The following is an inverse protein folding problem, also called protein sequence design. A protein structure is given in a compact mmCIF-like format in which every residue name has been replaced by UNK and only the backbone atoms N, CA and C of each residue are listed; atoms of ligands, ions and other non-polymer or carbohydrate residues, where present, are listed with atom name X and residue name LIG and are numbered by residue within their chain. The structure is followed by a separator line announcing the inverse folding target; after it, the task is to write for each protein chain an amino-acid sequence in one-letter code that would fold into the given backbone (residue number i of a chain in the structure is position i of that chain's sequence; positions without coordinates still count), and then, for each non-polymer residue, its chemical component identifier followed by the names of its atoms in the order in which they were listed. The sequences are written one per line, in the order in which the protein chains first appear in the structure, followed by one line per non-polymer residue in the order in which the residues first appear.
data_IF_031537138247
#
_entry.id   IF_031537138247
#
_cell.length_a   1.000
_cell.length_b   1.000
_cell.length_c   1.000
_cell.angle_alpha   90.00
_cell.angle_beta   90.00
_cell.angle_gamma   90.00
#
_symmetry.space_group_name_H-M   'P 1'
#
loop_
_entity.id
_entity.type
_entity.pdbx_description
1 polymer ?
#
# COMPACT_ATOMS: atom_id res chain seq x y z
N UNK A 1 13.62 -7.59 19.00
CA UNK A 1 12.85 -5.95 18.61
C UNK A 1 11.31 -6.08 18.38
N UNK A 2 11.16 -4.93 18.93
CA UNK A 2 9.93 -4.67 18.85
C UNK A 2 8.99 -5.24 17.88
N UNK A 3 8.24 -6.08 18.13
CA UNK A 3 6.89 -6.47 16.91
C UNK A 3 6.36 -5.29 16.14
N UNK A 4 6.32 -5.61 14.93
CA UNK A 4 5.56 -4.68 14.08
C UNK A 4 3.81 -4.95 14.44
N UNK A 5 2.99 -3.82 14.61
CA UNK A 5 1.37 -3.87 15.13
C UNK A 5 0.78 -3.20 14.61
N UNK A 6 1.44 -1.63 14.07
CA UNK A 6 0.96 -1.28 13.38
C UNK A 6 1.25 -0.01 12.85
N UNK A 7 -0.04 -0.43 11.66
CA UNK A 7 -0.03 0.18 10.05
C UNK A 7 -0.55 1.52 9.88
N UNK A 8 0.01 2.39 8.50
CA UNK A 8 -0.08 3.25 8.20
C UNK A 8 -1.01 3.21 6.86
N UNK A 9 -1.74 3.77 6.17
CA UNK A 9 -2.41 3.33 4.85
C UNK A 9 -2.86 5.00 4.54
N UNK A 10 -1.71 5.97 4.05
CA UNK A 10 -1.91 6.83 3.03
C UNK A 10 -2.97 6.59 2.35
N UNK A 11 -4.21 7.63 2.69
CA UNK A 11 -5.41 7.93 1.64
C UNK A 11 -5.79 8.99 1.22
N UNK A 12 -4.97 10.20 1.30
CA UNK A 12 -5.91 10.93 1.34
C UNK A 12 -5.72 12.15 0.20
N UNK A 13 -4.99 11.26 -1.11
CA UNK A 13 -4.86 11.70 -2.62
C UNK A 13 -5.83 11.89 -3.05
N UNK A 14 -6.09 13.29 -4.05
CA UNK A 14 -7.02 13.62 -4.94
C UNK A 14 -7.71 12.89 -5.88
N UNK A 15 -6.81 11.55 -5.98
CA UNK A 15 -7.20 10.44 -7.41
C UNK A 15 -7.02 11.42 -9.01
N UNK A 16 -6.80 12.75 -9.28
CA UNK A 16 -6.92 13.13 -10.13
C UNK A 16 -7.06 12.33 -11.76
N UNK A 17 -6.28 11.50 -11.84
CA UNK A 17 -5.65 10.49 -12.89
C UNK A 17 -7.15 9.78 -13.19
N UNK A 18 -8.26 9.47 -12.32
CA UNK A 18 -9.65 8.83 -12.52
C UNK A 18 -10.59 9.71 -12.65
N UNK A 19 -10.37 10.94 -12.63
CA UNK A 19 -11.45 12.02 -13.27
C UNK A 19 -11.97 11.67 -14.55
N UNK A 20 -13.48 11.30 -14.36
CA UNK A 20 -14.31 12.44 -13.48
C UNK A 20 -14.98 11.34 -11.91
N UNK A 21 -14.81 10.11 -12.17
CA UNK A 21 -14.98 9.46 -10.97
C UNK A 21 -14.72 9.64 -9.76
N UNK A 22 -13.44 9.80 -9.87
CA UNK A 22 -12.98 10.08 -8.44
C UNK A 22 -13.49 11.87 -7.83
N UNK A 23 -14.18 12.51 -8.39
CA UNK A 23 -14.81 13.44 -8.39
C UNK A 23 -15.37 13.35 -7.12
N UNK A 24 -16.56 12.81 -7.20
CA UNK A 24 -17.11 11.56 -5.62
C UNK A 24 -16.76 10.81 -5.01
N UNK A 25 -15.76 10.44 -5.43
CA UNK A 25 -15.76 8.80 -4.81
C UNK A 25 -14.03 8.61 -4.83
N UNK A 26 -13.53 8.03 -3.86
CA UNK A 26 -11.96 8.11 -3.43
C UNK A 26 -11.52 7.01 -4.17
N UNK A 27 -10.57 7.43 -4.85
CA UNK A 27 -9.60 6.26 -5.81
C UNK A 27 -9.49 4.71 -5.24
N UNK A 28 -9.26 5.05 -3.82
CA UNK A 28 -9.16 3.71 -2.82
C UNK A 28 -10.60 2.82 -2.85
N UNK A 29 -11.60 3.88 -3.20
CA UNK A 29 -13.00 3.28 -2.77
C UNK A 29 -13.01 2.48 -4.81
N UNK A 30 -12.24 2.32 -5.73
CA UNK A 30 -12.72 2.08 -7.06
C UNK A 30 -12.49 0.79 -6.60
N UNK A 31 -13.45 -0.57 -7.29
CA UNK A 31 -13.50 -1.54 -6.65
C UNK A 31 -12.59 -2.74 -7.99
N UNK A 32 -11.81 -3.69 -7.43
CA UNK A 32 -11.59 -4.42 -8.33
C UNK A 32 -12.56 -5.76 -7.95
N UNK A 33 -13.16 -5.59 -9.35
CA UNK A 33 -14.50 -6.82 -9.16
C UNK A 33 -15.40 -6.26 -8.33
N UNK A 34 -15.59 -6.49 -7.11
CA UNK A 34 -16.87 -6.35 -6.27
C UNK A 34 -16.10 -5.94 -4.85
N UNK A 35 -14.89 -5.82 -4.68
CA UNK A 35 -13.95 -5.30 -3.74
C UNK A 35 -13.55 -3.93 -3.71
N UNK A 36 -13.32 -3.40 -2.96
CA UNK A 36 -13.02 -1.72 -2.68
C UNK A 36 -11.44 -1.99 -2.76
N UNK A 37 -10.71 -1.22 -3.45
CA UNK A 37 -8.64 -1.78 -3.65
C UNK A 37 -8.33 -1.45 -2.36
N UNK A 38 -8.89 -0.55 -1.34
CA UNK A 38 -8.01 -0.53 -0.15
C UNK A 38 -8.25 -1.61 0.75
N UNK A 39 -9.22 -2.16 0.96
CA UNK A 39 -10.09 -3.39 1.64
C UNK A 39 -8.84 -4.48 1.10
N UNK A 40 -8.21 -4.27 -0.06
CA UNK A 40 -6.95 -5.45 -0.19
C UNK A 40 -6.08 -5.15 0.50
N UNK A 41 -5.83 -4.19 0.33
CA UNK A 41 -4.31 -3.66 1.40
C UNK A 41 -4.06 -3.87 2.97
N UNK A 42 -6.05 -3.40 2.99
CA UNK A 42 -6.23 -3.70 4.48
C UNK A 42 -6.32 -5.29 5.30
N UNK A 43 -6.14 -6.00 4.17
CA UNK A 43 -6.42 -7.43 4.32
C UNK A 43 -5.38 -8.01 4.39
N UNK A 44 -4.24 -7.44 3.70
CA UNK A 44 -2.80 -7.79 3.23
C UNK A 44 -1.80 -7.45 4.87
N UNK A 45 -2.06 -6.42 5.55
CA UNK A 45 -2.00 -6.06 6.71
C UNK A 45 -2.12 -7.20 7.35
N UNK A 46 -3.89 -7.01 7.92
CA UNK A 46 -4.36 -8.02 8.88
C UNK A 46 -3.41 -9.26 8.64
N UNK A 47 -3.19 -10.12 7.34
CA UNK A 47 -2.82 -11.60 7.06
C UNK A 47 -1.56 -11.44 7.35
N UNK A 48 -0.45 -10.19 7.53
CA UNK A 48 0.26 -10.32 7.88
C UNK A 48 0.93 -10.41 9.43
N UNK A 49 0.05 -9.89 10.35
CA UNK A 49 -0.13 -9.57 11.77
C UNK A 49 -0.05 -8.21 12.35
N UNK A 50 -0.41 -7.17 11.80
CA UNK A 50 -1.14 -6.04 11.85
C UNK A 50 -2.00 -6.28 13.03
N UNK A 51 -2.25 -5.43 14.08
CA UNK A 51 -3.19 -5.47 15.31
C UNK A 51 -4.41 -4.15 14.63
N UNK A 52 -3.41 -2.70 14.43
CA UNK A 52 -4.16 -1.58 14.75
C UNK A 52 -3.64 -0.92 13.14
N UNK A 53 -4.92 -0.16 12.74
CA UNK A 53 -4.39 0.38 11.04
C UNK A 53 -4.77 1.54 11.25
N UNK A 54 -3.92 2.33 11.31
CA UNK A 54 -4.53 3.90 10.55
C UNK A 54 -4.70 4.22 9.37
N UNK A 55 -5.64 5.00 8.79
CA UNK A 55 -5.99 5.70 7.76
C UNK A 55 -5.83 6.89 8.09
N UNK A 56 -4.57 7.88 6.95
CA UNK A 56 -4.59 9.02 6.86
C UNK A 56 -5.79 9.27 5.72
N UNK A 57 -6.73 9.76 6.05
CA UNK A 57 -7.90 10.67 5.00
C UNK A 57 -7.30 11.28 4.46
N UNK A 58 -8.42 12.54 3.45
CA UNK A 58 -8.52 14.02 3.26
C UNK A 58 -10.10 13.99 3.16
N UNK A 59 -9.87 15.38 2.69
CA UNK A 59 -10.99 15.84 2.46
C UNK A 59 -11.94 15.15 1.61
N UNK A 60 -13.13 14.66 1.39
CA UNK A 60 -13.77 14.10 0.80
C UNK A 60 -13.93 12.56 0.73
N UNK A 61 -13.34 11.76 1.50
CA UNK A 61 -13.01 10.16 2.01
C UNK A 61 -13.78 9.53 2.98
N UNK A 62 -15.03 9.92 3.34
CA UNK A 62 -15.76 9.59 3.87
C UNK A 62 -16.38 8.48 3.41
N UNK A 63 -16.28 7.67 2.50
CA UNK A 63 -16.66 6.71 2.03
C UNK A 63 -15.96 5.22 2.46
N UNK A 64 -14.56 5.91 2.54
CA UNK A 64 -13.46 5.01 3.30
C UNK A 64 -13.88 4.52 5.18
N UNK A 65 -14.34 5.81 5.39
CA UNK A 65 -15.08 5.51 6.69
C UNK A 65 -16.25 4.69 6.91
N UNK A 66 -17.41 5.34 5.86
CA UNK A 66 -18.47 4.47 6.04
C UNK A 66 -18.25 2.86 5.89
N UNK A 67 -17.45 2.34 4.88
CA UNK A 67 -17.04 0.97 4.17
C UNK A 67 -16.25 0.52 5.38
N UNK A 68 -15.63 0.81 6.36
CA UNK A 68 -14.88 0.09 7.62
C UNK A 68 -15.94 0.23 8.59
N UNK A 69 -17.29 0.99 8.80
CA UNK A 69 -18.02 0.91 10.23
C UNK A 69 -19.19 -0.11 10.03
N UNK A 70 -19.95 0.02 10.64
CA UNK A 70 -21.39 -0.95 10.92
C UNK A 70 -22.29 -0.07 10.09
N UNK A 71 -23.21 -1.36 9.44
CA UNK A 71 -23.92 -0.54 8.44
C UNK A 71 -25.26 -1.41 9.41
N UNK A 72 -25.76 -1.05 10.04
CA UNK A 72 -27.08 -1.23 10.82
C UNK A 72 -28.32 -1.75 10.57
N UNK A 73 -28.76 -0.80 9.35
CA UNK A 73 -29.92 -0.72 8.73
C UNK A 73 -29.86 -1.76 7.20
N UNK A 74 -28.84 -2.18 6.72
CA UNK A 74 -28.23 -2.96 5.54
C UNK A 74 -28.13 -4.29 6.56
N UNK A 75 -27.66 -4.35 8.00
CA UNK A 75 -27.40 -5.92 8.25
C UNK A 75 -28.34 -6.34 9.00
N UNK A 76 -29.75 -5.45 9.52
CA UNK A 76 -31.27 -6.00 9.42
C UNK A 76 -32.08 -6.23 8.64
N UNK A 77 -31.71 -5.72 7.42
CA UNK A 77 -32.51 -6.27 6.51
C UNK A 77 -31.80 -7.36 5.80
N UNK A 78 -30.62 -7.87 6.08
CA UNK A 78 -29.64 -8.97 5.49
C UNK A 78 -30.31 -10.00 6.37
N UNK A 79 -30.46 -9.53 7.35
CA UNK A 79 -30.91 -10.91 8.18
C UNK A 79 -32.30 -11.34 8.13
N UNK A 80 -32.91 -9.70 7.85
CA UNK A 80 -34.59 -10.20 8.06
C UNK A 80 -34.98 -11.09 6.78
N UNK A 81 -33.99 -11.20 5.81
CA UNK A 81 -34.27 -11.93 4.39
C UNK A 81 -33.33 -13.23 4.08
N UNK A 82 -32.75 -13.35 5.28
CA UNK A 82 -32.09 -14.97 5.32
C UNK A 82 -30.99 -15.21 4.69
N UNK A 83 -29.86 -13.69 4.56
CA UNK A 83 -29.29 -13.88 3.37
C UNK A 83 -27.82 -13.57 4.05
N UNK A 84 -27.34 -15.09 4.82
CA UNK A 84 -26.35 -14.93 6.05
C UNK A 84 -25.15 -14.97 5.27
N UNK A 85 -24.61 -15.18 4.49
CA UNK A 85 -23.57 -14.93 3.45
C UNK A 85 -23.30 -13.58 3.74
N UNK A 86 -23.84 -12.54 3.15
CA UNK A 86 -24.14 -11.62 2.60
C UNK A 86 -23.79 -10.59 3.93
N UNK A 87 -24.63 -11.13 4.80
CA UNK A 87 -24.23 -10.21 6.61
C UNK A 87 -22.95 -10.52 7.08
N UNK A 88 -22.88 -11.63 6.74
CA UNK A 88 -21.08 -12.13 7.47
C UNK A 88 -20.02 -11.27 6.61
N UNK A 89 -20.23 -10.77 5.90
CA UNK A 89 -19.23 -10.29 4.65
C UNK A 89 -19.64 -8.71 5.37
N UNK A 90 -20.84 -8.21 5.44
CA UNK A 90 -20.62 -7.06 6.16
C UNK A 90 -20.04 -6.92 7.16
N UNK A 91 -20.53 -7.75 8.44
CA UNK A 91 -19.92 -7.68 9.73
C UNK A 91 -18.51 -7.61 10.18
N UNK A 92 -17.51 -8.73 8.93
CA UNK A 92 -16.53 -9.04 9.08
C UNK A 92 -15.48 -7.93 8.40
N UNK A 93 -16.41 -6.92 7.82
CA UNK A 93 -15.62 -5.20 7.22
C UNK A 93 -15.57 -4.62 7.90
N UNK A 94 -16.66 -4.60 9.15
CA UNK A 94 -16.98 -3.47 10.31
C UNK A 94 -16.14 -4.04 11.71
N UNK A 95 -15.70 -5.49 11.54
CA UNK A 95 -14.90 -6.13 12.95
C UNK A 95 -13.30 -5.51 12.86
N UNK A 96 -13.23 -4.86 11.55
CA UNK A 96 -11.66 -4.17 11.61
C UNK A 96 -11.23 -3.14 12.41
N UNK A 97 -10.08 -3.38 13.09
CA UNK A 97 -9.63 -1.66 14.31
C UNK A 97 -9.06 -0.80 13.26
N UNK A 98 -9.94 -0.05 12.62
CA UNK A 98 -9.41 0.94 11.87
C UNK A 98 -9.46 2.38 12.71
N UNK A 99 -8.81 3.45 12.73
CA UNK A 99 -8.54 4.81 12.95
C UNK A 99 -8.51 5.53 12.07
N UNK A 100 -8.74 6.80 12.20
CA UNK A 100 -8.57 7.74 10.99
C UNK A 100 -8.18 8.72 11.45
N UNK A 101 -7.04 9.40 10.43
CA UNK A 101 -6.28 11.01 11.13
C UNK A 101 -7.06 11.85 10.06
N UNK A 102 -7.08 12.73 9.13
CA UNK A 102 -7.42 14.06 8.90
C UNK A 102 -6.18 14.70 7.86
N UNK A 103 -5.03 14.25 7.03
CA UNK A 103 -3.95 15.05 6.31
C UNK A 103 -4.74 16.74 6.14
N UNK A 104 -4.71 17.63 6.66
CA UNK A 104 -5.69 18.97 6.56
C UNK A 104 -4.76 19.58 5.63
N UNK A 105 -3.64 19.53 4.80
CA UNK A 105 -2.69 20.04 3.64
C UNK A 105 -2.17 18.80 3.07
N UNK A 106 -2.59 18.73 1.84
CA UNK A 106 -1.85 17.67 0.72
C UNK A 106 -0.59 18.54 0.57
N UNK A 107 0.70 17.98 1.39
CA UNK A 107 1.70 18.17 1.12
C UNK A 107 3.26 17.12 0.64
N UNK A 108 2.35 16.15 -0.25
CA UNK A 108 3.07 14.91 -0.25
C UNK A 108 3.20 13.92 1.06
N UNK A 109 3.47 12.49 0.23
CA UNK A 109 3.37 11.02 1.29
C UNK A 109 4.18 11.36 2.66
N UNK A 110 5.16 12.31 2.12
CA UNK A 110 6.21 12.23 3.86
C UNK A 110 5.65 13.16 4.55
N UNK A 111 4.53 14.23 4.77
CA UNK A 111 3.94 14.88 5.25
C UNK A 111 2.09 13.77 6.02
N UNK A 112 2.04 13.15 4.89
CA UNK A 112 0.80 12.13 5.62
C UNK A 112 1.28 11.22 6.79
N UNK A 113 2.55 10.88 6.15
CA UNK A 113 2.98 9.73 7.37
C UNK A 113 3.66 10.68 9.13
N UNK A 114 4.03 11.39 8.58
CA UNK A 114 4.27 12.78 9.71
C UNK A 114 3.38 12.41 10.73
N UNK A 115 1.57 12.81 9.59
CA UNK A 115 0.38 12.97 10.70
C UNK A 115 0.11 11.66 11.37
N UNK A 116 0.87 10.94 11.47
CA UNK A 116 0.86 8.97 12.16
C UNK A 116 1.42 9.24 13.58
N UNK A 117 2.74 10.55 13.50
CA UNK A 117 3.37 10.37 14.71
C UNK A 117 2.89 10.31 16.39
N UNK A 118 1.55 11.62 16.19
CA UNK A 118 1.35 10.78 17.87
C UNK A 118 0.58 9.22 17.87
N UNK A 119 -0.03 8.80 16.76
CA UNK A 119 -0.95 7.62 16.88
C UNK A 119 0.36 6.23 17.10
N UNK A 120 1.51 6.60 16.36
CA UNK A 120 2.73 5.37 16.34
C UNK A 120 3.31 5.33 17.94
N UNK A 121 3.40 6.41 18.52
CA UNK A 121 4.32 6.85 19.94
C UNK A 121 5.17 6.33 19.78
N UNK A 122 6.31 6.56 19.10
CA UNK A 122 7.95 5.66 19.32
C UNK A 122 7.81 4.45 18.74
N UNK A 123 6.95 3.75 18.52
CA UNK A 123 6.90 2.65 18.16
C UNK A 123 7.31 2.07 16.22
N UNK A 124 7.91 0.98 15.82
CA UNK A 124 8.54 0.98 14.69
C UNK A 124 6.98 0.50 13.96
N UNK A 125 6.51 0.53 12.83
CA UNK A 125 5.17 0.53 11.99
C UNK A 125 5.29 0.24 10.52
N UNK A 126 4.39 -0.25 10.47
CA UNK A 126 4.54 -0.44 8.61
C UNK A 126 3.24 0.71 8.11
N UNK A 127 4.03 0.67 6.61
CA UNK A 127 3.44 1.86 5.76
C UNK A 127 3.02 0.70 4.36
N UNK A 128 1.63 0.75 4.32
CA UNK A 128 1.04 0.30 2.87
C UNK A 128 0.07 1.42 2.30
N UNK A 129 0.92 1.83 0.63
CA UNK A 129 0.01 3.01 0.20
C UNK A 129 -0.96 2.57 -0.22
N UNK A 130 -2.11 3.33 -0.50
CA UNK A 130 -3.54 3.28 -0.83
C UNK A 130 -3.87 2.41 -2.19
N UNK A 131 -3.18 2.82 -2.79
CA UNK A 131 -3.28 2.70 -4.51
C UNK A 131 -2.32 1.29 -5.23
N UNK A 132 -1.56 0.68 -4.24
CA UNK A 132 -0.60 -0.67 -4.86
C UNK A 132 -1.25 -1.80 -4.16
N UNK A 133 -1.82 -2.78 -4.89
CA UNK A 133 -2.46 -3.92 -4.30
C UNK A 133 -1.18 -5.24 -4.94
N UNK A 134 -0.99 -5.83 -4.03
CA UNK A 134 -0.18 -6.85 -4.11
C UNK A 134 -0.89 -8.54 -4.10
N UNK A 135 -0.80 -9.49 -4.88
CA UNK A 135 -1.46 -10.57 -5.42
C UNK A 135 -0.09 -11.76 -4.82
N UNK A 136 -0.47 -11.89 -3.56
CA UNK A 136 0.72 -13.49 -3.38
C UNK A 136 -0.34 -14.25 -3.19
N UNK A 137 0.29 -15.64 -4.50
CA UNK A 137 -0.04 -17.05 -4.24
C UNK A 137 -0.15 -17.70 -3.22
N UNK A 138 -1.22 -17.47 -2.37
CA UNK A 138 -0.62 -18.64 -1.59
C UNK A 138 -0.68 -20.42 -1.93
N UNK A 139 -1.08 -20.89 -2.92
CA UNK A 139 -0.97 -21.95 -3.46
C UNK A 139 0.12 -22.36 -3.97
N UNK A 140 1.21 -21.38 -3.90
CA UNK A 140 2.64 -21.32 -4.34
C UNK A 140 2.88 -21.48 -2.95
N UNK A 141 2.72 -21.19 -1.81
CA UNK A 141 3.53 -20.54 -0.72
C UNK A 141 3.72 -19.39 -0.56
N UNK A 142 3.12 -18.84 -1.40
CA UNK A 142 3.72 -17.22 -1.41
C UNK A 142 3.15 -16.61 -0.12
N UNK A 143 3.58 -15.73 0.70
CA UNK A 143 3.20 -14.84 1.76
C UNK A 143 3.15 -13.65 1.45
N UNK A 144 1.94 -13.04 1.74
CA UNK A 144 2.06 -11.20 1.69
C UNK A 144 2.83 -10.33 1.46
N UNK A 145 2.90 -10.10 0.61
CA UNK A 145 4.72 -8.98 0.41
C UNK A 145 4.96 -7.75 1.95
N UNK A 146 3.99 -7.81 2.64
CA UNK A 146 4.45 -6.94 4.21
C UNK A 146 4.72 -8.39 5.15
N UNK A 147 4.36 -8.74 5.07
CA UNK A 147 4.50 -10.32 6.20
C UNK A 147 6.33 -10.78 5.50
N UNK A 148 6.47 -10.65 4.00
CA UNK A 148 8.12 -10.71 3.92
C UNK A 148 8.96 -9.71 4.32
N UNK A 149 8.41 -8.67 4.68
CA UNK A 149 9.80 -7.48 5.11
C UNK A 149 9.32 -7.41 6.67
N UNK A 150 8.15 -7.75 7.16
CA UNK A 150 8.44 -8.15 8.72
C UNK A 150 9.18 -9.26 9.12
N UNK A 151 9.21 -10.17 8.43
CA UNK A 151 10.62 -11.11 8.59
C UNK A 151 11.87 -10.84 8.53
N UNK A 152 12.11 -10.06 7.26
CA UNK A 152 13.38 -9.26 7.13
C UNK A 152 13.53 -8.20 8.47
N UNK A 153 12.74 -8.04 8.76
CA UNK A 153 13.13 -6.55 10.49
C UNK A 153 13.03 -7.00 11.33
N UNK A 154 12.30 -8.73 11.45
CA UNK A 154 12.56 -9.45 12.84
C UNK A 154 14.08 -9.65 12.57
N UNK A 155 14.82 -10.73 11.56
CA UNK A 155 15.89 -11.08 11.25
C UNK A 155 17.18 -9.69 11.13
N UNK A 156 16.53 -8.68 10.93
CA UNK A 156 18.04 -7.77 10.13
C UNK A 156 17.78 -6.12 11.36
N UNK A 157 16.65 -5.81 11.76
CA UNK A 157 16.36 -4.74 12.79
C UNK A 157 16.66 -3.53 11.53
N UNK A 158 16.45 -2.25 12.02
CA UNK A 158 16.32 -0.84 10.67
C UNK A 158 14.79 -1.16 10.32
N UNK A 159 15.10 -0.57 9.43
CA UNK A 159 13.57 0.13 7.99
C UNK A 159 13.96 -0.96 7.51
N UNK A 160 12.75 -1.59 6.60
CA UNK A 160 12.48 -2.68 5.54
C UNK A 160 11.77 -1.56 4.25
N UNK A 161 12.51 -1.74 3.04
CA UNK A 161 11.65 -0.70 1.97
C UNK A 161 10.91 -1.99 0.78
N UNK A 162 10.16 -2.44 0.56
CA UNK A 162 10.10 -3.63 0.03
C UNK A 162 10.32 -2.96 -1.56
N UNK A 163 10.63 -4.05 -2.28
CA UNK A 163 11.08 -3.23 -3.69
C UNK A 163 10.98 -4.24 -4.82
N UNK A 164 11.02 -3.73 -5.79
CA UNK A 164 10.81 -4.93 -7.43
C UNK A 164 11.77 -4.60 -8.16
N UNK A 165 12.16 -5.15 -9.21
CA UNK A 165 13.02 -4.58 -10.16
C UNK A 165 11.58 -4.17 -11.34
N UNK A 166 12.15 -2.69 -11.96
CA UNK A 166 11.19 -2.26 -12.53
C UNK A 166 11.97 -2.06 -14.53
N UNK A 167 11.07 -2.06 -15.44
CA UNK A 167 11.70 -1.70 -16.75
C UNK A 167 12.08 -0.26 -16.56
N UNK A 168 13.19 -0.16 -17.73
CA UNK A 168 13.63 1.22 -17.34
C UNK A 168 12.68 2.69 -17.83
N UNK A 169 11.78 2.39 -18.59
CA UNK A 169 10.71 3.48 -19.17
C UNK A 169 9.48 4.16 -17.67
N UNK A 170 10.10 3.05 -16.44
CA UNK A 170 9.03 3.38 -15.24
C UNK A 170 9.88 3.57 -14.07
N UNK A 171 11.15 3.38 -14.46
CA UNK A 171 12.09 4.54 -13.16
C UNK A 171 11.88 5.55 -12.67
N UNK A 172 11.44 6.63 -13.88
CA UNK A 172 10.75 8.16 -13.34
C UNK A 172 9.48 7.97 -13.06
N UNK A 173 8.72 6.75 -12.75
CA UNK A 173 7.79 6.63 -11.78
C UNK A 173 7.78 6.41 -10.38
N UNK A 174 8.91 6.38 -9.41
CA UNK A 174 9.59 5.79 -8.41
C UNK A 174 10.42 6.45 -7.91
N UNK A 175 10.43 6.29 -6.24
CA UNK A 175 11.72 6.03 -5.87
C UNK A 175 12.54 5.05 -5.88
N UNK A 176 13.99 5.34 -6.71
CA UNK A 176 14.61 3.87 -7.00
C UNK A 176 15.82 4.24 -5.70
N UNK A 177 16.33 2.74 -5.38
CA UNK A 177 17.22 2.53 -4.44
C UNK A 177 18.82 2.20 -4.99
N UNK A 178 19.89 2.17 -4.28
CA UNK A 178 20.96 1.64 -4.88
C UNK A 178 21.60 0.88 -3.39
N UNK A 179 22.32 0.22 -3.33
CA UNK A 179 23.05 -0.47 -2.41
C UNK A 179 23.83 -1.37 -2.39
N UNK A 180 24.36 -2.15 -1.57
CA UNK A 180 25.19 -3.42 -1.36
C UNK A 180 24.46 -4.32 -1.01
N UNK A 181 24.30 -5.52 -2.37
CA UNK A 181 23.64 -6.53 -1.87
C UNK A 181 24.57 -7.24 -0.53
N UNK A 182 23.73 -8.19 0.18
CA UNK A 182 23.37 -9.29 0.67
C UNK A 182 23.62 -10.90 -0.06
N UNK A 183 25.05 -10.86 -0.22
CA UNK A 183 25.39 -12.53 -0.68
C UNK A 183 24.36 -13.76 -0.40
N UNK A 184 24.04 -13.90 -1.61
CA UNK A 184 22.81 -15.17 -1.97
C UNK A 184 21.38 -14.60 -1.26
N UNK A 185 21.27 -13.73 -1.14
CA UNK A 185 19.90 -13.11 -0.75
C UNK A 185 19.12 -11.93 -1.27
N UNK A 186 17.82 -11.72 -1.72
CA UNK A 186 16.88 -10.13 -1.97
C UNK A 186 17.30 -9.53 -1.87
N UNK A 187 18.06 -8.90 -0.88
CA UNK A 187 18.02 -7.97 0.43
C UNK A 187 19.15 -6.93 -0.48
N UNK A 188 19.27 -5.71 0.03
CA UNK A 188 20.53 -4.60 -0.25
C UNK A 188 20.16 -3.44 0.98
N UNK A 189 21.58 -3.38 1.75
CA UNK A 189 21.84 -2.53 2.65
C UNK A 189 21.75 -0.95 1.53
N UNK A 190 20.68 -0.03 1.96
CA UNK A 190 20.44 1.48 1.22
C UNK A 190 22.06 1.48 1.14
N UNK A 191 21.99 2.24 0.43
CA UNK A 191 23.18 3.86 0.84
C UNK A 191 23.19 4.86 -0.34
N UNK A 192 21.98 4.41 -1.24
CA UNK A 192 21.56 6.18 -2.04
C UNK A 192 20.02 5.57 -2.49
N UNK A 193 19.02 7.34 -2.32
CA UNK A 193 17.47 6.94 -2.94
C UNK A 193 17.52 7.90 -3.72
N UNK A 194 16.53 8.27 -4.96
CA UNK A 194 16.40 9.47 -5.39
C UNK A 194 14.76 9.21 -6.14
N UNK A 195 14.21 10.33 -5.73
CA UNK A 195 12.65 10.34 -5.77
C UNK A 195 12.53 10.50 -7.39
N UNK A 196 11.97 9.90 -8.27
CA UNK A 196 11.32 9.68 -9.71
C UNK A 196 12.60 10.21 -10.70
N UNK A 197 13.77 9.44 -10.61
CA UNK A 197 14.57 10.21 -11.19
C UNK A 197 14.44 10.03 -12.80
N UNK A 198 15.34 10.98 -13.65
CA UNK A 198 15.77 10.59 -14.91
C UNK A 198 15.97 9.43 -14.63
N UNK A 199 16.28 8.69 -16.16
CA UNK A 199 16.53 7.14 -16.09
C UNK A 199 18.32 7.73 -16.41
N UNK A 200 18.64 8.56 -16.74
CA UNK A 200 20.66 9.10 -16.72
C UNK A 200 21.19 8.91 -15.22
N UNK A 201 20.39 9.19 -14.61
CA UNK A 201 20.58 9.60 -12.86
C UNK A 201 19.79 8.67 -12.19
N UNK A 202 19.41 7.54 -12.82
CA UNK A 202 18.75 6.88 -11.72
C UNK A 202 20.00 5.55 -10.90
N UNK A 203 20.42 5.65 -9.74
CA UNK A 203 21.48 5.03 -9.47
C UNK A 203 21.15 3.10 -9.70
N UNK A 204 20.02 2.91 -9.89
CA UNK A 204 19.53 1.17 -10.35
C UNK A 204 18.31 1.40 -11.16
N UNK A 205 17.70 0.23 -11.09
CA UNK A 205 16.41 -0.07 -11.49
C UNK A 205 15.71 -0.96 -10.53
N UNK A 206 16.19 -0.81 -9.36
CA UNK A 206 15.35 -1.23 -8.36
C UNK A 206 14.43 0.05 -7.56
N UNK A 207 12.64 -0.25 -7.83
CA UNK A 207 11.93 0.48 -7.33
C UNK A 207 11.13 0.11 -5.89
N UNK A 208 11.18 0.92 -5.03
CA UNK A 208 10.40 1.25 -3.77
C UNK A 208 8.77 1.04 -4.05
N UNK A 209 8.08 0.10 -3.18
CA UNK A 209 6.79 -0.15 -3.93
C UNK A 209 5.80 0.04 -2.69
N UNK A 210 5.42 0.55 -2.66
CA UNK A 210 4.35 0.51 -1.34
C UNK A 210 4.60 -0.45 -0.24
N UNK A 211 5.26 -0.72 0.11
CA UNK A 211 5.43 -1.87 1.39
C UNK A 211 6.72 -1.04 2.28
N UNK A 212 6.31 -0.53 3.22
CA UNK A 212 8.00 -0.14 4.25
C UNK A 212 7.23 -0.85 5.63
N UNK A 213 8.18 -0.70 6.28
CA UNK A 213 8.53 -0.77 8.09
C UNK A 213 9.11 0.20 8.01
N UNK A 214 9.26 1.38 8.79
CA UNK A 214 9.80 1.89 9.11
C UNK A 214 10.04 2.46 10.67
N UNK A 215 11.60 3.24 10.91
CA UNK A 215 11.89 3.33 12.35
C UNK A 215 11.04 4.78 12.81
N UNK A 216 10.56 4.54 14.12
CA UNK A 216 9.84 6.14 14.30
C UNK A 216 11.18 6.98 14.39
N UNK A 217 12.29 6.94 14.15
CA UNK A 217 13.32 8.00 14.19
C UNK A 217 12.65 8.87 12.38
N UNK A 218 12.35 8.31 11.60
CA UNK A 218 11.53 8.93 10.16
C UNK A 218 11.00 10.28 10.62
N UNK A 219 10.71 10.45 11.82
CA UNK A 219 9.23 11.55 12.20
C UNK A 219 10.08 12.68 12.64
N UNK A 220 11.51 12.52 13.66
CA UNK A 220 12.24 13.89 13.13
C UNK A 220 13.12 14.32 11.54
N UNK A 221 13.22 13.09 11.68
CA UNK A 221 13.77 13.46 9.83
C UNK A 221 12.39 14.30 9.09
N UNK A 222 11.21 13.83 8.97
CA UNK A 222 10.30 14.67 8.51
C UNK A 222 9.83 16.04 8.84
N UNK A 223 10.04 16.12 10.46
CA UNK A 223 9.78 17.65 10.53
C UNK A 223 11.01 18.66 10.01
N UNK A 224 11.76 17.75 10.00
CA UNK A 224 12.97 18.92 8.70
C UNK A 224 12.95 18.79 7.67
N UNK A 225 12.63 17.97 6.88
CA UNK A 225 13.01 17.99 5.33
C UNK A 225 11.90 19.08 4.82
N UNK A 226 12.96 19.32 3.62
CA UNK A 226 12.48 20.33 3.03
C UNK A 226 11.31 20.21 1.85
N UNK A 227 10.57 20.32 1.08
CA UNK A 227 9.71 20.39 -0.01
C UNK A 227 10.66 20.10 -1.05
N UNK A 228 10.52 18.47 -1.73
CA UNK A 228 11.59 18.03 -2.74
C UNK A 228 10.71 18.59 -4.50
N UNK A 229 10.73 17.50 -4.99
CA UNK A 229 9.79 17.48 -6.65
C UNK A 229 8.48 18.04 -5.99
N UNK A 230 8.28 18.75 -6.93
CA UNK A 230 6.48 19.16 -7.18
C UNK A 230 6.51 19.70 -5.79
N UNK A 231 6.84 20.46 -4.58
CA UNK A 231 6.87 21.02 -3.55
C UNK A 231 6.12 20.55 -2.48
N UNK A 232 6.46 19.03 -2.74
CA UNK A 232 6.17 18.11 -1.66
C UNK A 232 6.90 17.42 -1.16
N UNK A 233 6.42 17.42 0.47
CA UNK A 233 7.70 16.37 1.41
C UNK A 233 7.37 15.24 1.18
N UNK A 234 9.34 15.03 0.26
CA UNK A 234 9.18 12.95 0.14
C UNK A 234 9.27 12.40 1.03
N UNK A 235 8.49 11.22 0.94
CA UNK A 235 9.09 10.63 2.15
C UNK A 235 10.26 9.34 1.49
N UNK A 236 10.80 9.86 0.42
CA UNK A 236 12.28 9.06 -0.08
C UNK A 236 13.40 9.80 0.61
N UNK A 237 13.21 11.29 0.46
CA UNK A 237 14.23 12.18 0.98
C UNK A 237 14.28 12.09 2.39
N UNK A 238 13.43 12.08 3.23
CA UNK A 238 13.29 11.11 4.57
C UNK A 238 13.72 9.91 5.30
N UNK A 239 13.58 9.06 4.16
CA UNK A 239 14.47 7.50 4.02
C UNK A 239 15.83 7.86 3.61
N UNK A 240 16.31 8.25 3.06
CA UNK A 240 17.60 8.61 2.74
C UNK A 240 18.31 9.24 3.70
N UNK A 241 18.39 10.16 4.16
CA UNK A 241 18.58 10.73 5.19
C UNK A 241 18.40 9.78 6.84
N UNK A 242 17.77 8.71 6.76
CA UNK A 242 17.47 7.44 7.73
C UNK A 242 18.59 6.96 7.39
N UNK A 243 19.27 6.49 5.79
CA UNK A 243 19.90 5.21 5.81
C UNK A 243 21.13 5.82 6.45
N UNK A 244 21.56 7.17 6.45
CA UNK A 244 22.60 7.59 6.92
C UNK A 244 22.80 7.66 8.65
N UNK A 245 21.77 7.17 9.36
CA UNK A 245 21.41 6.90 11.08
C UNK A 245 21.58 6.09 11.52
N UNK A 246 20.72 5.16 10.27
CA UNK A 246 20.30 3.70 10.86
C UNK A 246 20.72 2.53 9.53
N UNK A 247 20.61 1.06 9.88
CA UNK A 247 20.51 0.32 9.24
C UNK A 247 19.45 0.38 8.49
N UNK A 248 19.04 0.92 6.69
CA UNK A 248 17.87 0.67 5.77
C UNK A 248 18.20 -0.39 4.77
N UNK A 249 17.19 -1.58 4.30
CA UNK A 249 17.08 -2.55 4.08
C UNK A 249 15.72 -2.13 2.81
N UNK A 250 16.48 -2.86 1.32
CA UNK A 250 15.51 -2.84 0.12
C UNK A 250 15.51 -4.15 0.26
N UNK A 251 14.39 -4.84 -0.09
CA UNK A 251 14.06 -6.19 0.20
C UNK A 251 13.38 -6.42 -1.21
N UNK A 252 13.70 -7.36 -2.53
CA UNK A 252 12.88 -7.60 -3.51
C UNK A 252 11.75 -8.71 -2.89
N UNK A 253 10.57 -8.03 -2.60
CA UNK A 253 9.22 -9.53 -2.35
C UNK A 253 9.32 -9.91 -3.24
N UNK A 254 8.63 -11.03 -2.99
CA UNK A 254 7.88 -12.04 -3.77
C UNK A 254 5.98 -11.56 -4.38
N UNK A 255 5.37 -11.72 -4.87
CA UNK A 255 4.13 -11.60 -5.31
C UNK A 255 3.99 -10.69 -6.71
N UNK A 256 2.66 -11.03 -7.31
CA UNK A 256 2.29 -9.81 -8.41
C UNK A 256 1.69 -8.05 -8.08
N UNK A 257 2.82 -6.98 -8.27
CA UNK A 257 2.16 -5.80 -7.97
C UNK A 257 1.08 -5.74 -9.09
N UNK A 258 0.43 -4.69 -8.35
CA UNK A 258 -0.67 -4.12 -9.47
C UNK A 258 -0.70 -2.35 -9.51
N UNK A 259 0.09 -1.70 -9.75
CA UNK A 259 0.03 -0.25 -9.49
C UNK A 259 -2.11 0.23 -9.98
N UNK A 260 -2.53 0.00 -8.94
CA UNK A 260 -4.09 0.58 -9.24
C UNK A 260 -4.26 2.36 -9.09
N UNK A 261 -3.47 3.10 -9.17
CA UNK A 261 -3.40 4.45 -9.10
C UNK A 261 -3.30 4.88 -10.26
N UNK A 262 -2.73 3.77 -11.53
CA UNK A 262 -2.92 3.85 -12.96
C UNK A 262 -4.20 3.12 -13.69
N UNK A 263 -4.70 4.07 -14.77
CA UNK A 263 -6.22 3.20 -15.38
C UNK A 263 -5.36 2.03 -15.77
N UNK A 264 -4.49 1.67 -16.77
CA UNK A 264 -4.18 0.53 -17.60
C UNK A 264 -3.87 -0.80 -15.99
N UNK A 265 -3.34 -0.27 -15.31
CA UNK A 265 -2.75 -0.78 -13.82
C UNK A 265 -4.11 -1.53 -13.35
N UNK A 266 -5.26 -0.37 -13.17
CA UNK A 266 -6.28 -0.82 -12.57
C UNK A 266 -6.98 -1.85 -13.37
N UNK A 267 -7.25 -1.66 -14.26
CA UNK A 267 -7.99 -2.96 -15.38
C UNK A 267 -7.24 -4.17 -15.49
N UNK A 268 -6.06 -3.88 -15.22
CA UNK A 268 -5.46 -5.52 -15.27
C UNK A 268 -5.62 -5.93 -13.95
N UNK A 269 -5.32 -5.02 -12.77
CA UNK A 269 -5.64 -5.85 -11.52
C UNK A 269 -7.30 -6.50 -11.77
N UNK A 270 -8.47 -5.62 -12.53
CA UNK A 270 -9.90 -6.31 -12.19
C UNK A 270 -9.72 -7.39 -13.30
N UNK A 271 -9.26 -7.64 -14.54
CA UNK A 271 -9.43 -8.52 -15.37
C UNK A 271 -8.63 -9.78 -14.29
N UNK A 272 -7.18 -9.93 -13.93
CA UNK A 272 -6.59 -11.26 -13.32
C UNK A 272 -7.08 -11.30 -11.97
N UNK A 273 -7.95 -10.52 -11.38
CA UNK A 273 -8.17 -11.02 -10.01
C UNK A 273 -9.94 -11.62 -10.51
N UNK A 274 -10.82 -10.94 -11.44
CA UNK A 274 -11.94 -11.82 -11.88
C UNK A 274 -11.28 -13.15 -12.59
N UNK A 275 -10.67 -13.41 -13.18
CA UNK A 275 -10.09 -14.57 -13.88
C UNK A 275 -9.82 -15.59 -12.45
N UNK A 276 -9.64 -15.31 -11.62
CA UNK A 276 -9.14 -16.05 -10.04
C UNK A 276 -10.19 -16.32 -9.32
N UNK A 277 -11.45 -15.54 -9.64
CA UNK A 277 -12.23 -16.00 -8.97
C UNK A 277 -13.09 -17.29 -9.23
N UNK A 278 -13.73 -18.29 -8.27
CA UNK A 278 -13.93 -19.63 -8.67
C UNK A 278 -15.47 -19.46 -9.35
N UNK A 279 -16.19 -18.40 -8.85
CA UNK A 279 -17.57 -17.78 -9.51
C UNK A 279 -17.52 -17.36 -10.50
N UNK A 280 -16.42 -16.22 -11.26
CA UNK A 280 -16.47 -16.08 -12.17
C UNK A 280 -15.70 -16.24 -13.43
N UNK A 281 -14.09 -16.55 -12.75
CA UNK A 281 -12.92 -16.53 -14.01
C UNK A 281 -13.12 -17.74 -15.19
N UNK A 282 -14.27 -18.84 -14.62
CA UNK A 282 -14.44 -19.84 -16.41
C UNK A 282 -15.51 -19.00 -17.06
N UNK A 283 -16.85 -18.42 -16.94
CA UNK A 283 -17.88 -17.67 -17.85
C UNK A 283 -16.31 -16.36 -18.17
N UNK A 284 -15.92 -15.95 -17.39
CA UNK A 284 -15.05 -14.07 -18.00
C UNK A 284 -14.07 -14.50 -18.87
N UNK A 285 -13.40 -15.81 -18.98
CA UNK A 285 -12.62 -16.78 -19.58
C UNK A 285 -13.09 -16.89 -20.93
N UNK A 286 -13.82 -17.55 -21.33
CA UNK A 286 -15.02 -17.84 -22.44
C UNK A 286 -15.16 -16.29 -22.88
N UNK A 287 -16.00 -15.30 -22.30
CA UNK A 287 -15.83 -13.90 -23.16
C UNK A 287 -14.82 -13.80 -23.26
N UNK A 288 -13.65 -13.65 -22.66
CA UNK A 288 -12.28 -13.27 -23.08
C UNK A 288 -11.82 -13.48 -24.61
N UNK A 289 -11.63 -14.88 -24.34
CA UNK A 289 -11.66 -15.53 -25.96
C UNK A 289 -12.22 -15.38 -27.20
N UNK A 290 -13.73 -15.03 -26.43
CA UNK A 290 -14.80 -14.73 -28.05
C UNK A 290 -14.21 -13.28 -28.34
N UNK A 291 -14.18 -12.38 -27.65
CA UNK A 291 -13.69 -10.80 -27.78
C UNK A 291 -12.29 -10.63 -28.56
N UNK A 292 -11.75 -11.67 -28.24
CA UNK A 292 -10.13 -11.46 -28.94
C UNK A 292 -10.31 -12.29 -30.31
N UNK A 293 -11.62 -13.30 -30.82
CA UNK A 293 -11.31 -13.54 -32.26
C UNK A 293 -11.95 -12.31 -33.20
#
# INVERSE_FOLDING_TARGET
MARIKKAVIPAAGFGTRFLPVTKATPKEMLPIVDKPTIQYIVEEALASGIEEILIISGHAKRAIEDHFDSAPVLERELEEKGKDDLLAIVRETADINVHYIRQKKMRGLGDAILCAKSFMAGEPFAVLLGDDVVYADATKGQQPALRQLIDIYDAYGGSVLGCQQVVPEKVSSYGIVAGKEIAGSKLLKVSDMIEKPELSEAPSNIAVLGRYIISPTIFELLEHTAPGKGGEVQLTDALKQLALVEPVWAYCFEGKRYDVGDKLGFLKATVEFALRRPDLGGPFRSFLEELMK
#
